data_IF_290784857848
#
_entry.id   IF_290784857848
#
_cell.length_a   1.000
_cell.length_b   1.000
_cell.length_c   1.000
_cell.angle_alpha   90.00
_cell.angle_beta   90.00
_cell.angle_gamma   90.00
#
_symmetry.space_group_name_H-M   'P 1'
#
loop_
_entity.id
_entity.type
_entity.pdbx_description
1 polymer ?
#
# COMPACT_ATOMS: atom_id res chain seq x y z
N UNK A 1 38.85 49.41 6.19
CA UNK A 1 38.07 48.86 5.52
C UNK A 1 38.64 48.97 3.90
N UNK A 2 39.97 47.94 3.99
CA UNK A 2 41.02 47.68 3.08
C UNK A 2 41.51 46.03 2.31
N UNK A 3 40.55 45.43 3.20
CA UNK A 3 41.01 43.89 3.17
C UNK A 3 39.92 43.32 1.99
N UNK A 4 38.62 43.60 2.31
CA UNK A 4 38.13 43.30 0.97
C UNK A 4 38.14 43.76 -0.44
N UNK A 5 38.72 44.51 -0.64
CA UNK A 5 39.10 45.24 -2.15
C UNK A 5 40.02 44.77 -2.85
N UNK A 6 40.93 43.56 -2.50
CA UNK A 6 41.98 42.88 -2.37
C UNK A 6 41.36 41.42 -3.03
N UNK A 7 40.47 41.47 -2.45
CA UNK A 7 39.70 39.72 -2.74
C UNK A 7 39.16 39.84 -4.05
N UNK A 8 38.13 41.17 -4.07
CA UNK A 8 37.14 41.45 -5.17
C UNK A 8 38.03 41.03 -6.30
N UNK A 9 39.16 41.83 -6.43
CA UNK A 9 40.26 41.71 -7.83
C UNK A 9 40.61 40.88 -7.93
N UNK A 10 40.77 39.90 -6.75
CA UNK A 10 41.87 38.42 -7.63
C UNK A 10 40.86 37.56 -8.04
N UNK A 11 39.22 37.84 -8.15
CA UNK A 11 38.71 36.48 -8.54
C UNK A 11 37.51 37.23 -9.38
N UNK A 12 37.51 37.44 -10.72
CA UNK A 12 36.49 37.70 -11.55
C UNK A 12 34.43 37.97 -11.24
N UNK A 13 34.52 36.52 -10.60
CA UNK A 13 33.42 35.95 -10.33
C UNK A 13 32.86 37.09 -9.00
N UNK A 14 33.74 37.73 -8.25
CA UNK A 14 33.29 37.90 -7.19
C UNK A 14 32.81 39.33 -7.51
N UNK A 15 33.35 40.42 -8.86
CA UNK A 15 32.78 41.27 -9.19
C UNK A 15 31.54 41.15 -9.54
N UNK A 16 30.85 40.15 -10.48
CA UNK A 16 29.73 39.45 -10.52
C UNK A 16 28.65 39.70 -9.10
N UNK A 17 29.27 39.05 -8.34
CA UNK A 17 28.53 38.96 -6.55
C UNK A 17 28.43 40.43 -5.81
N UNK A 18 29.43 41.19 -6.52
CA UNK A 18 28.99 42.55 -6.06
C UNK A 18 27.53 43.49 -6.75
N UNK A 19 26.89 42.86 -7.30
CA UNK A 19 25.90 43.76 -7.95
C UNK A 19 25.16 42.93 -7.18
N UNK A 20 24.16 44.22 -6.83
CA UNK A 20 22.47 44.08 -5.94
C UNK A 20 22.17 42.60 -6.75
N UNK A 21 21.63 43.24 -8.05
CA UNK A 21 20.38 42.31 -8.36
C UNK A 21 21.24 41.14 -8.67
N UNK A 22 22.22 40.80 -8.57
CA UNK A 22 22.89 39.14 -9.06
C UNK A 22 22.66 38.36 -6.91
N UNK A 23 22.96 39.25 -6.19
CA UNK A 23 22.55 38.69 -4.99
C UNK A 23 21.61 38.60 -4.58
N UNK A 24 20.21 39.67 -4.90
CA UNK A 24 18.96 38.95 -4.70
C UNK A 24 18.77 37.68 -5.91
N UNK A 25 19.44 37.38 -7.14
CA UNK A 25 18.65 36.62 -7.71
C UNK A 25 19.21 35.28 -6.94
N UNK A 26 20.63 35.09 -6.89
CA UNK A 26 21.06 34.10 -5.86
C UNK A 26 20.69 33.69 -5.06
N UNK A 27 20.22 34.63 -4.04
CA UNK A 27 19.01 34.32 -3.11
C UNK A 27 17.70 33.86 -3.28
N UNK A 28 17.59 34.49 -4.12
CA UNK A 28 15.78 33.89 -4.79
C UNK A 28 15.79 32.24 -5.37
N UNK A 29 17.14 32.07 -6.34
CA UNK A 29 17.39 30.52 -6.86
C UNK A 29 17.81 29.79 -5.80
N UNK A 30 18.51 29.89 -4.56
CA UNK A 30 19.05 29.21 -3.35
C UNK A 30 17.34 29.17 -2.43
N UNK A 31 16.22 30.10 -2.73
CA UNK A 31 15.40 30.04 -1.96
C UNK A 31 14.61 29.15 -2.00
N UNK A 32 14.38 29.25 -3.55
CA UNK A 32 13.38 28.49 -4.85
C UNK A 32 13.69 26.91 -4.50
N UNK A 33 15.54 26.81 -4.76
CA UNK A 33 15.61 25.42 -4.46
C UNK A 33 15.52 24.57 -3.31
N UNK A 34 16.23 25.51 -1.99
CA UNK A 34 16.53 24.43 -0.90
C UNK A 34 14.85 24.81 -0.03
N UNK A 35 14.12 25.65 -0.02
CA UNK A 35 12.89 26.05 0.54
C UNK A 35 11.77 25.35 -0.33
N UNK A 36 11.94 25.79 -1.46
CA UNK A 36 10.44 25.51 -2.60
C UNK A 36 10.44 23.89 -2.99
N UNK A 37 10.28 23.02 -1.89
CA UNK A 37 9.60 21.74 -2.35
C UNK A 37 10.64 20.56 -3.74
N UNK A 38 12.00 20.68 -3.82
CA UNK A 38 12.45 19.86 -4.99
C UNK A 38 12.83 18.84 -3.73
N UNK A 39 12.46 18.57 -2.71
CA UNK A 39 13.29 17.51 -1.54
C UNK A 39 13.35 16.02 -2.46
N UNK A 40 14.18 15.36 -2.85
CA UNK A 40 14.60 14.14 -3.03
C UNK A 40 14.38 13.33 -1.91
N UNK A 41 14.24 13.95 -0.58
CA UNK A 41 13.12 12.69 -0.26
C UNK A 41 11.20 12.54 -0.26
N UNK A 42 10.63 14.16 -1.04
CA UNK A 42 9.83 13.85 -1.54
C UNK A 42 9.35 12.23 -2.46
N UNK A 43 10.42 12.66 -3.09
CA UNK A 43 9.95 11.28 -4.34
C UNK A 43 10.78 10.32 -3.70
N UNK A 44 11.33 9.89 -2.74
CA UNK A 44 11.43 8.78 -2.38
C UNK A 44 9.83 8.31 -1.60
N UNK A 45 9.20 8.82 -0.94
CA UNK A 45 8.10 9.05 -0.87
C UNK A 45 7.06 8.53 -1.38
N UNK A 46 6.98 9.16 -2.26
CA UNK A 46 6.01 9.45 -3.38
C UNK A 46 6.27 8.11 -4.24
N UNK A 47 7.56 7.19 -4.69
CA UNK A 47 7.93 6.00 -5.10
C UNK A 47 7.41 5.25 -4.47
N UNK A 48 7.37 5.05 -2.89
CA UNK A 48 7.56 4.37 -2.48
C UNK A 48 5.63 3.82 -2.41
N UNK A 49 5.11 5.02 -2.02
CA UNK A 49 3.73 4.95 -2.09
C UNK A 49 3.33 4.31 -2.75
N UNK A 50 3.78 4.62 -4.51
CA UNK A 50 3.02 4.26 -5.58
C UNK A 50 3.84 2.71 -5.44
N UNK A 51 4.57 1.93 -5.26
CA UNK A 51 5.10 0.95 -5.18
C UNK A 51 3.60 0.32 -4.14
N UNK A 52 3.54 0.25 -3.01
CA UNK A 52 2.25 0.18 -2.24
C UNK A 52 1.43 -0.04 -3.15
N UNK A 53 1.03 0.79 -3.85
CA UNK A 53 -0.42 1.04 -4.33
C UNK A 53 -0.18 0.03 -5.42
N UNK A 54 0.88 -0.36 -6.44
CA UNK A 54 0.51 -1.74 -7.58
C UNK A 54 0.68 -2.60 -6.97
N UNK A 55 1.42 -2.71 -5.40
CA UNK A 55 1.35 -4.26 -5.46
C UNK A 55 0.37 -4.48 -4.49
N UNK A 56 -0.76 -3.75 -4.25
CA UNK A 56 -2.17 -3.52 -3.46
C UNK A 56 -3.09 -3.96 -4.87
N UNK A 57 -3.02 -3.21 -6.18
CA UNK A 57 -3.57 -3.49 -6.91
C UNK A 57 -3.35 -4.99 -7.55
N UNK A 58 -2.43 -5.16 -7.76
CA UNK A 58 -1.79 -6.66 -8.21
C UNK A 58 -2.45 -7.74 -7.46
N UNK A 59 -2.37 -7.61 -5.59
CA UNK A 59 -3.09 -8.82 -4.58
C UNK A 59 -4.74 -8.94 -5.31
N UNK A 60 -5.35 -7.69 -5.02
CA UNK A 60 -6.69 -7.71 -5.35
C UNK A 60 -6.88 -8.21 -6.94
N UNK A 61 -6.41 -7.72 -8.00
CA UNK A 61 -6.50 -8.80 -9.24
C UNK A 61 -5.98 -9.80 -8.88
N UNK A 62 -5.49 -10.64 -8.33
CA UNK A 62 -4.75 -11.96 -8.44
C UNK A 62 -6.14 -12.28 -7.44
N UNK A 63 -6.85 -11.58 -6.19
CA UNK A 63 -7.72 -12.23 -5.81
C UNK A 63 -9.18 -12.98 -6.25
N UNK A 64 -9.55 -11.49 -7.12
CA UNK A 64 -10.25 -11.75 -8.17
C UNK A 64 -10.16 -12.94 -9.23
N UNK A 65 -8.99 -12.99 -9.57
CA UNK A 65 -8.96 -14.63 -10.51
C UNK A 65 -9.21 -15.31 -9.80
N UNK A 66 -8.97 -15.45 -8.68
CA UNK A 66 -9.35 -16.65 -7.80
C UNK A 66 -10.48 -17.07 -7.13
N UNK A 67 -11.54 -15.78 -7.06
CA UNK A 67 -12.76 -15.99 -6.58
C UNK A 67 -13.33 -16.59 -7.82
N UNK A 68 -13.11 -15.59 -9.19
CA UNK A 68 -14.19 -15.80 -10.56
C UNK A 68 -13.53 -17.17 -10.61
N UNK A 69 -12.55 -18.02 -10.83
CA UNK A 69 -12.66 -19.68 -10.80
C UNK A 69 -13.48 -20.41 -9.86
N UNK A 70 -13.58 -19.81 -8.39
CA UNK A 70 -14.20 -20.41 -7.73
C UNK A 70 -15.48 -20.09 -7.98
N UNK A 71 -16.08 -19.22 -8.05
CA UNK A 71 -17.74 -19.00 -9.04
C UNK A 71 -17.94 -19.50 -9.92
N UNK A 72 -16.54 -20.07 -10.70
CA UNK A 72 -17.19 -20.65 -12.12
C UNK A 72 -17.24 -21.90 -11.38
N UNK A 73 -16.50 -22.91 -10.26
CA UNK A 73 -16.63 -23.98 -10.56
C UNK A 73 -18.58 -24.28 -9.93
N UNK A 74 -18.29 -22.97 -8.20
CA UNK A 74 -20.19 -22.85 -7.88
C UNK A 74 -20.94 -22.80 -8.83
N UNK A 75 -20.48 -23.00 -10.20
CA UNK A 75 -22.13 -22.83 -11.37
C UNK A 75 -22.67 -23.99 -11.83
N UNK A 76 -21.71 -25.04 -11.00
CA UNK A 76 -22.10 -26.54 -11.31
C UNK A 76 -23.02 -26.95 -10.24
N UNK A 77 -23.84 -27.26 -10.17
CA UNK A 77 -25.53 -27.59 -9.30
C UNK A 77 -24.88 -28.77 -8.15
N UNK A 78 -23.92 -29.69 -9.13
CA UNK A 78 -23.10 -30.89 -8.05
C UNK A 78 -21.87 -30.40 -7.01
N UNK A 79 -21.39 -29.28 -7.63
CA UNK A 79 -20.21 -28.56 -6.59
C UNK A 79 -20.86 -27.94 -5.61
N UNK A 80 -21.87 -26.90 -6.10
CA UNK A 80 -22.61 -26.31 -4.96
C UNK A 80 -22.75 -27.00 -3.84
N UNK A 81 -23.92 -28.23 -4.05
CA UNK A 81 -24.24 -29.13 -3.47
C UNK A 81 -22.88 -29.65 -2.28
N UNK A 82 -21.94 -30.14 -3.09
CA UNK A 82 -21.07 -30.76 -2.12
C UNK A 82 -20.31 -29.86 -1.54
N UNK A 83 -20.10 -28.59 -1.59
CA UNK A 83 -19.57 -27.66 -0.67
C UNK A 83 -20.60 -26.87 0.45
N UNK A 84 -21.78 -27.24 -0.03
CA UNK A 84 -22.78 -26.76 1.14
C UNK A 84 -23.23 -27.91 2.09
N UNK A 85 -22.99 -29.23 1.63
CA UNK A 85 -22.80 -30.11 2.46
C UNK A 85 -21.63 -30.33 3.22
N UNK A 86 -20.46 -30.03 2.81
CA UNK A 86 -18.85 -30.39 3.30
C UNK A 86 -18.94 -29.08 4.45
N UNK A 87 -19.09 -27.70 4.09
CA UNK A 87 -18.95 -26.91 5.05
C UNK A 87 -20.13 -26.28 5.95
N UNK A 88 -21.40 -26.67 5.34
CA UNK A 88 -22.07 -25.97 6.09
C UNK A 88 -23.72 -27.29 6.62
N UNK A 89 -23.21 -28.46 6.58
CA UNK A 89 -24.32 -29.55 6.89
C UNK A 89 -25.26 -29.46 6.05
N UNK A 90 -25.43 -28.74 5.23
CA UNK A 90 -26.95 -28.74 4.55
C UNK A 90 -27.54 -30.39 4.49
N UNK A 91 -28.66 -30.63 4.35
CA UNK A 91 -29.39 -31.97 4.27
C UNK A 91 -31.07 -31.58 3.62
N UNK A 92 -30.89 -32.60 2.61
CA UNK A 92 -32.82 -32.66 1.97
C UNK A 92 -33.42 -33.13 3.30
N UNK A 93 -34.91 -32.62 2.97
CA UNK A 93 -35.95 -32.88 3.92
C UNK A 93 -35.85 -34.90 4.19
N UNK A 94 -35.55 -35.66 3.05
CA UNK A 94 -35.46 -36.61 3.17
C UNK A 94 -34.42 -37.14 3.68
N UNK A 95 -33.18 -36.67 4.22
CA UNK A 95 -32.17 -37.17 4.58
C UNK A 95 -31.66 -37.68 6.23
N UNK A 96 -30.79 -38.02 6.71
CA UNK A 96 -30.93 -37.65 8.16
C UNK A 96 -28.65 -37.52 8.10
N UNK A 97 -28.54 -36.54 8.35
CA UNK A 97 -27.00 -36.49 8.45
C UNK A 97 -26.43 -37.12 10.11
N UNK A 98 -25.57 -37.70 10.07
CA UNK A 98 -24.92 -38.02 11.49
C UNK A 98 -23.19 -37.79 11.54
N UNK A 99 -22.86 -37.07 12.70
CA UNK A 99 -22.14 -36.39 12.92
C UNK A 99 -21.09 -37.54 13.75
N UNK A 100 -20.12 -37.68 13.58
CA UNK A 100 -19.30 -39.07 13.96
C UNK A 100 -17.70 -38.60 14.62
N UNK A 101 -17.97 -38.26 16.07
CA UNK A 101 -16.93 -37.62 16.92
C UNK A 101 -16.26 -38.57 17.87
N UNK A 102 -14.94 -38.70 17.41
CA UNK A 102 -13.89 -39.56 18.64
C UNK A 102 -13.75 -39.04 19.61
N UNK A 103 -13.33 -39.37 20.58
CA UNK A 103 -13.04 -38.50 22.27
C UNK A 103 -12.08 -38.59 22.11
N UNK A 104 -10.80 -38.60 21.00
CA UNK A 104 -9.84 -37.78 21.07
C UNK A 104 -9.60 -36.61 19.84
N UNK A 105 -10.42 -36.48 19.43
CA UNK A 105 -10.59 -35.63 17.80
C UNK A 105 -11.36 -34.43 18.48
N UNK A 106 -11.60 -34.27 19.73
CA UNK A 106 -12.92 -33.07 19.85
C UNK A 106 -11.29 -31.54 20.19
N UNK A 107 -11.38 -30.69 18.68
CA UNK A 107 -10.65 -29.64 19.31
C UNK A 107 -11.89 -28.24 19.85
N UNK A 108 -11.55 -27.90 21.08
CA UNK A 108 -12.41 -27.59 21.52
C UNK A 108 -12.86 -25.85 20.46
N UNK A 109 -13.49 -25.78 20.10
CA UNK A 109 -14.65 -25.10 18.99
C UNK A 109 -15.25 -24.43 20.19
N UNK A 110 -14.26 -23.32 21.10
CA UNK A 110 -15.02 -22.17 22.01
C UNK A 110 -15.42 -20.70 21.55
N UNK A 111 -16.30 -20.79 20.31
CA UNK A 111 -16.82 -19.41 20.25
C UNK A 111 -17.88 -19.25 18.88
N UNK A 112 -18.97 -19.51 19.69
CA UNK A 112 -20.29 -19.34 18.50
C UNK A 112 -21.03 -18.55 19.08
N UNK A 113 -21.63 -18.73 20.75
CA UNK A 113 -23.07 -18.48 21.40
C UNK A 113 -22.72 -17.06 22.42
N UNK A 114 -21.80 -15.97 21.52
CA UNK A 114 -22.14 -14.72 22.09
C UNK A 114 -22.49 -13.63 20.73
N UNK A 115 -23.41 -13.39 20.03
CA UNK A 115 -23.96 -12.48 19.40
C UNK A 115 -25.81 -12.93 18.96
N UNK A 116 -26.01 -12.96 19.67
CA UNK A 116 -27.69 -12.90 19.71
C UNK A 116 -27.95 -11.97 21.02
N UNK A 117 -28.19 -10.99 20.78
CA UNK A 117 -28.99 -9.49 21.56
C UNK A 117 -29.17 -8.35 20.66
#
# INVERSE_FOLDING_TARGET
>A
MSFFKNLTDAYPILKILGNRYVIVLVFFTVWMLFLDNTSYLEHRILNKQLNELEDNKKYYQDEIRKDSTSIKQLKNPDQIEKYAREKYYMKRDSEDIYIIEFEGDSIIDEKTDSKSL
#
